data_IF_974573844188
#
_entry.id   IF_974573844188
#
_cell.length_a   1.000
_cell.length_b   1.000
_cell.length_c   1.000
_cell.angle_alpha   90.00
_cell.angle_beta   90.00
_cell.angle_gamma   90.00
#
_symmetry.space_group_name_H-M   'P 1'
#
loop_
_entity.id
_entity.type
_entity.pdbx_description
1 polymer ?
#
# COMPACT_ATOMS: atom_id res chain seq x y z
N UNK A 1 2.21 -18.50 -33.70
CA UNK A 1 1.98 -18.29 -32.83
C UNK A 1 3.15 -18.26 -31.37
N UNK A 2 4.25 -17.38 -30.74
CA UNK A 2 4.97 -16.93 -30.07
C UNK A 2 4.65 -17.15 -28.69
N UNK A 3 4.64 -17.78 -27.68
CA UNK A 3 4.37 -17.03 -26.57
C UNK A 3 4.70 -15.71 -26.12
N UNK A 4 4.20 -15.19 -25.33
CA UNK A 4 4.92 -13.94 -24.99
C UNK A 4 6.00 -14.95 -23.75
N UNK A 5 6.62 -14.18 -23.73
CA UNK A 5 8.39 -14.24 -22.99
C UNK A 5 8.04 -13.31 -21.64
N UNK A 6 7.60 -14.40 -20.60
CA UNK A 6 7.73 -13.55 -19.52
C UNK A 6 9.02 -12.91 -19.25
N UNK A 7 9.11 -11.84 -19.62
CA UNK A 7 10.37 -10.89 -19.05
C UNK A 7 9.57 -10.90 -17.35
N UNK A 8 10.72 -12.25 -17.29
CA UNK A 8 11.09 -11.83 -15.79
C UNK A 8 11.83 -10.01 -15.19
N UNK A 9 10.88 -8.95 -15.52
CA UNK A 9 11.12 -8.07 -14.81
C UNK A 9 11.81 -8.23 -13.53
N UNK A 10 12.77 -8.06 -13.29
CA UNK A 10 13.79 -8.12 -11.59
C UNK A 10 12.71 -7.34 -11.31
N UNK A 11 12.06 -7.96 -9.80
CA UNK A 11 10.74 -7.02 -8.96
C UNK A 11 11.74 -6.07 -8.39
N UNK A 12 11.11 -4.52 -8.84
CA UNK A 12 11.59 -3.43 -8.73
C UNK A 12 11.54 -4.09 -6.64
N UNK A 13 12.94 -3.92 -5.99
CA UNK A 13 12.77 -4.26 -4.58
C UNK A 13 12.03 -3.04 -3.88
N UNK A 14 11.92 -3.56 -2.82
CA UNK A 14 10.65 -2.51 -2.25
C UNK A 14 11.70 -1.21 -2.16
N UNK A 15 11.57 -0.47 -2.82
CA UNK A 15 12.57 0.55 -2.40
C UNK A 15 11.73 2.03 -1.81
N UNK A 16 11.53 1.99 -0.55
CA UNK A 16 11.18 2.93 0.27
C UNK A 16 12.18 4.20 -0.03
N UNK A 17 11.45 4.78 -0.66
CA UNK A 17 12.69 6.48 -1.19
C UNK A 17 13.03 7.23 0.08
N UNK A 18 12.85 7.28 1.16
CA UNK A 18 13.94 7.46 1.82
C UNK A 18 14.51 6.82 2.85
N UNK A 19 16.00 7.08 2.59
CA UNK A 19 17.40 6.02 3.89
C UNK A 19 16.83 6.52 5.20
N UNK A 20 16.59 5.59 5.77
CA UNK A 20 16.58 5.48 7.38
C UNK A 20 17.04 6.62 8.39
N UNK A 21 16.03 7.53 9.21
CA UNK A 21 16.66 9.08 10.23
C UNK A 21 17.44 8.03 11.28
N UNK A 22 18.60 8.31 11.49
CA UNK A 22 19.43 7.98 12.79
C UNK A 22 18.39 8.08 13.97
N UNK A 23 18.18 7.01 15.07
CA UNK A 23 16.89 7.03 15.96
C UNK A 23 17.57 7.42 17.31
N UNK A 24 17.33 8.49 17.58
CA UNK A 24 17.43 9.25 19.21
C UNK A 24 15.64 9.58 19.58
N UNK A 25 14.84 8.80 19.64
CA UNK A 25 13.45 8.81 20.69
C UNK A 25 13.33 7.92 21.80
N UNK A 26 12.52 8.56 22.31
CA UNK A 26 12.17 7.98 24.19
C UNK A 26 11.63 6.41 24.27
N UNK A 27 12.11 5.79 24.81
CA UNK A 27 11.83 4.67 25.43
C UNK A 27 10.16 4.56 25.91
N UNK A 28 9.38 3.71 25.21
CA UNK A 28 8.18 3.69 25.72
C UNK A 28 7.52 2.41 25.69
N UNK A 29 7.17 1.65 26.65
CA UNK A 29 7.17 0.22 27.18
C UNK A 29 7.43 -1.15 26.48
N UNK A 30 7.58 -2.04 26.26
CA UNK A 30 7.92 -3.23 25.28
C UNK A 30 6.94 -3.89 24.88
N UNK A 31 6.64 -2.96 23.64
CA UNK A 31 5.83 -3.38 22.42
C UNK A 31 6.64 -4.44 21.58
N UNK A 32 5.80 -5.36 21.55
CA UNK A 32 6.27 -6.44 21.05
C UNK A 32 6.61 -6.51 19.99
N UNK A 33 7.47 -8.49 20.00
CA UNK A 33 8.53 -8.30 18.51
C UNK A 33 7.11 -8.19 17.36
N UNK A 34 8.58 -8.45 16.39
CA UNK A 34 7.96 -8.22 14.94
C UNK A 34 7.34 -9.60 15.00
N UNK A 35 6.01 -9.12 13.94
CA UNK A 35 5.46 -10.76 13.86
C UNK A 35 6.17 -11.92 12.85
N UNK A 36 6.44 -13.22 13.06
CA UNK A 36 7.36 -14.12 12.66
C UNK A 36 7.42 -14.28 10.69
N UNK A 37 6.14 -14.05 10.59
CA UNK A 37 5.63 -14.09 9.20
C UNK A 37 6.13 -13.14 8.70
N UNK A 38 5.96 -11.44 9.45
CA UNK A 38 6.26 -10.37 9.10
C UNK A 38 8.20 -10.35 8.93
N UNK A 39 9.06 -10.96 9.89
CA UNK A 39 10.23 -10.90 10.26
C UNK A 39 10.76 -12.05 8.39
N UNK A 40 10.21 -12.87 8.10
CA UNK A 40 10.53 -13.82 6.75
C UNK A 40 9.88 -13.00 6.02
N UNK A 41 9.37 -12.34 5.95
CA UNK A 41 9.68 -11.55 4.59
C UNK A 41 10.26 -10.62 3.80
N UNK A 42 10.62 -9.66 5.17
CA UNK A 42 11.48 -8.49 5.51
C UNK A 42 12.63 -9.39 5.05
N UNK A 43 13.19 -10.20 5.39
CA UNK A 43 14.93 -10.74 5.03
C UNK A 43 14.66 -11.11 3.93
N UNK A 44 13.78 -11.91 3.33
CA UNK A 44 13.72 -12.74 1.96
C UNK A 44 13.70 -11.26 0.91
N UNK A 45 13.18 -10.18 1.03
CA UNK A 45 12.92 -9.00 0.00
C UNK A 45 13.54 -7.63 0.15
N UNK A 46 14.03 -7.17 1.72
CA UNK A 46 14.73 -6.32 2.15
C UNK A 46 16.04 -6.74 3.23
N UNK A 47 15.62 -7.69 3.63
CA UNK A 47 17.27 -8.38 4.12
C UNK A 47 18.54 -7.73 3.49
N UNK A 48 18.43 -7.96 2.07
CA UNK A 48 19.75 -8.64 1.28
C UNK A 48 20.22 -7.26 0.25
N UNK A 49 21.04 -6.47 0.40
CA UNK A 49 21.40 -5.93 -0.18
C UNK A 49 22.84 -5.61 -1.24
N UNK A 50 23.06 -5.45 -1.96
CA UNK A 50 24.35 -5.27 -2.69
C UNK A 50 25.31 -4.31 -2.34
N UNK A 51 26.60 -4.29 -2.26
CA UNK A 51 27.41 -3.79 -1.45
C UNK A 51 28.49 -3.04 -1.99
N UNK A 52 28.60 -2.01 -3.25
CA UNK A 52 29.61 -1.51 -3.77
C UNK A 52 30.59 -1.44 -3.41
N UNK A 53 30.97 -1.40 -1.87
CA UNK A 53 32.26 -1.22 -1.84
C UNK A 53 33.64 -2.53 -1.24
N UNK A 54 32.22 -3.47 -1.31
CA UNK A 54 32.68 -5.01 -1.09
C UNK A 54 32.50 -6.34 -1.87
N UNK A 55 31.95 -5.86 -2.96
CA UNK A 55 31.29 -6.93 -4.41
C UNK A 55 30.60 -8.08 -3.16
N UNK A 56 30.13 -7.91 -2.22
CA UNK A 56 29.52 -9.05 -1.81
C UNK A 56 27.87 -8.88 -0.94
N UNK A 57 27.45 -9.61 -1.12
CA UNK A 57 25.76 -9.35 -0.25
C UNK A 57 25.98 -9.36 1.53
N UNK A 58 25.15 -8.24 1.39
CA UNK A 58 25.08 -8.06 3.18
C UNK A 58 23.69 -7.78 3.56
N UNK A 59 23.32 -8.23 4.87
CA UNK A 59 22.07 -8.53 5.38
C UNK A 59 21.82 -7.76 6.22
N UNK A 60 20.81 -6.42 5.92
CA UNK A 60 20.49 -5.80 6.89
C UNK A 60 19.92 -5.90 8.23
N UNK A 61 20.16 -5.64 9.53
CA UNK A 61 19.72 -5.90 10.96
C UNK A 61 18.01 -5.84 10.52
N UNK A 62 17.58 -7.19 11.19
CA UNK A 62 16.27 -6.73 11.10
C UNK A 62 15.91 -5.29 12.57
N UNK A 63 14.94 -5.20 12.18
CA UNK A 63 14.63 -4.03 13.51
C UNK A 63 14.24 -4.91 14.81
N UNK A 64 14.78 -4.88 15.72
CA UNK A 64 14.52 -5.29 17.18
C UNK A 64 12.99 -5.29 17.58
N UNK A 65 12.32 -4.36 17.45
CA UNK A 65 10.41 -4.23 17.74
C UNK A 65 10.07 -3.56 16.68
N UNK A 66 8.50 -4.05 16.61
CA UNK A 66 7.72 -3.43 15.92
C UNK A 66 7.61 -1.47 15.54
N UNK A 67 7.91 -1.19 16.51
CA UNK A 67 8.02 0.47 16.51
C UNK A 67 9.43 0.84 15.69
N UNK A 68 10.56 0.24 16.00
CA UNK A 68 11.96 0.27 14.68
C UNK A 68 11.19 -0.01 13.74
N UNK A 69 10.78 -1.17 13.11
CA UNK A 69 9.85 -1.89 11.84
C UNK A 69 9.21 -0.33 11.40
N UNK A 70 7.96 0.04 12.33
CA UNK A 70 7.39 1.31 12.03
C UNK A 70 8.47 2.37 11.70
N UNK A 71 8.89 2.50 12.30
CA UNK A 71 9.96 4.04 11.94
C UNK A 71 10.64 3.89 10.80
N UNK A 72 11.37 2.76 10.29
CA UNK A 72 11.35 2.73 8.97
C UNK A 72 10.55 2.45 7.77
N UNK A 73 9.32 2.69 8.18
CA UNK A 73 8.47 2.06 7.01
C UNK A 73 7.19 3.74 7.08
N UNK A 74 7.17 4.53 8.43
CA UNK A 74 6.25 5.49 8.67
C UNK A 74 5.85 6.48 7.91
N UNK A 75 7.27 6.88 6.62
CA UNK A 75 6.82 7.53 5.63
C UNK A 75 7.50 6.74 4.24
N UNK A 76 7.66 6.07 4.53
CA UNK A 76 7.85 5.09 3.30
C UNK A 76 6.38 5.18 2.25
N UNK A 77 6.70 5.10 1.08
CA UNK A 77 6.04 5.18 -0.24
C UNK A 77 6.18 4.09 -0.99
N UNK A 78 5.38 3.09 -1.07
CA UNK A 78 5.11 2.18 -1.48
C UNK A 78 5.03 2.29 -2.95
N UNK A 79 5.55 1.60 -4.31
CA UNK A 79 5.51 1.56 -5.55
C UNK A 79 5.06 -0.02 -5.93
N UNK A 80 4.46 -0.83 -6.66
CA UNK A 80 4.64 -1.84 -6.81
C UNK A 80 3.26 -2.86 -7.15
N UNK A 81 2.97 -4.25 -6.92
CA UNK A 81 2.35 -4.99 -6.64
C UNK A 81 1.85 -5.46 -4.93
N UNK A 82 0.74 -5.49 -5.01
CA UNK A 82 0.18 -5.38 -3.73
C UNK A 82 0.07 -7.30 -3.37
N UNK A 83 1.06 -7.93 -2.30
CA UNK A 83 1.17 -9.21 -2.28
C UNK A 83 0.30 -9.47 -1.04
N UNK A 84 0.10 -10.73 -0.75
CA UNK A 84 -0.93 -11.15 0.72
C UNK A 84 0.10 -10.42 1.52
N UNK A 85 1.10 -11.04 1.37
CA UNK A 85 2.98 -10.65 2.34
C UNK A 85 2.62 -9.54 3.06
N UNK A 86 3.23 -8.42 1.62
CA UNK A 86 2.85 -6.83 1.95
C UNK A 86 1.97 -6.71 2.64
N UNK A 87 0.39 -6.57 2.25
CA UNK A 87 -0.27 -6.10 2.62
C UNK A 87 -0.51 -6.43 4.49
N UNK A 88 -0.13 -7.87 4.57
CA UNK A 88 -0.01 -8.21 6.20
C UNK A 88 0.89 -7.40 7.05
N UNK A 89 1.72 -7.07 5.91
CA UNK A 89 2.85 -6.42 6.94
C UNK A 89 2.58 -5.24 7.40
N UNK A 90 1.88 -4.54 5.77
CA UNK A 90 1.87 -2.55 6.46
C UNK A 90 0.49 -3.07 6.96
N UNK A 91 -0.28 -3.65 7.50
CA UNK A 91 -1.13 -4.19 8.51
C UNK A 91 -0.58 -4.09 10.01
N UNK A 92 0.14 -5.03 9.99
CA UNK A 92 0.65 -5.15 11.52
C UNK A 92 1.60 -3.94 12.09
N UNK A 93 2.32 -3.40 10.95
CA UNK A 93 3.14 -2.26 11.25
C UNK A 93 2.03 -1.03 11.82
N UNK A 94 1.02 -1.21 10.97
CA UNK A 94 -0.49 -0.12 11.06
C UNK A 94 -0.65 -0.76 13.04
N UNK A 95 -1.53 -1.51 12.94
CA UNK A 95 -1.90 -1.78 14.17
C UNK A 95 -0.97 -1.79 15.59
N UNK A 96 0.60 -2.48 15.39
CA UNK A 96 1.33 -2.43 16.59
C UNK A 96 2.36 -1.60 16.72
N UNK A 97 3.05 -1.25 15.34
CA UNK A 97 4.10 0.12 15.04
C UNK A 97 4.10 1.43 15.50
N UNK A 98 3.18 1.57 14.64
CA UNK A 98 2.70 3.32 15.04
C UNK A 98 2.00 3.68 16.17
N UNK A 99 2.81 4.46 17.04
CA UNK A 99 2.75 5.04 18.48
C UNK A 99 1.34 5.86 18.24
N UNK A 100 0.60 5.72 19.83
CA UNK A 100 -0.23 6.10 19.67
C UNK A 100 0.14 7.56 19.71
N UNK A 101 -0.48 8.39 19.18
CA UNK A 101 -0.16 10.04 18.76
C UNK A 101 -1.60 10.35 19.86
N UNK A 102 -0.25 10.85 20.83
CA UNK A 102 -0.47 12.15 21.76
C UNK A 102 -1.67 13.00 21.04
N UNK A 103 -2.80 13.07 21.35
CA UNK A 103 -3.49 14.32 20.72
C UNK A 103 -2.17 15.31 21.33
N UNK A 104 -1.53 16.13 20.69
CA UNK A 104 -1.28 17.16 20.94
C UNK A 104 -2.16 18.06 20.54
N UNK A 105 -2.58 19.13 21.32
CA UNK A 105 -4.15 20.24 21.04
C UNK A 105 -3.50 21.34 20.05
N UNK A 106 -2.50 20.67 18.78
CA UNK A 106 -1.99 21.78 18.60
C UNK A 106 -2.26 21.17 16.59
N UNK A 107 -2.56 19.93 17.10
CA UNK A 107 -2.55 18.67 15.32
C UNK A 107 -4.29 18.16 15.18
N UNK A 108 -4.98 19.28 14.48
CA UNK A 108 -6.18 19.07 14.05
C UNK A 108 -5.93 17.75 13.07
N UNK A 109 -5.83 16.25 13.69
CA UNK A 109 -6.33 15.61 11.73
C UNK A 109 -5.83 13.97 12.53
N UNK A 110 -6.12 12.93 12.32
CA UNK A 110 -5.70 11.62 12.24
C UNK A 110 -4.06 11.73 11.54
N UNK A 111 -3.57 11.17 12.37
CA UNK A 111 -2.17 10.43 11.66
C UNK A 111 -2.04 9.75 10.60
N UNK A 112 -1.50 9.89 9.56
CA UNK A 112 -1.42 9.02 8.24
C UNK A 112 -0.40 7.47 8.14
N UNK A 113 -0.56 6.82 8.33
CA UNK A 113 0.75 5.68 8.06
C UNK A 113 1.06 5.26 7.07
N UNK A 114 1.83 4.25 6.40
CA UNK A 114 2.17 3.49 5.41
C UNK A 114 1.39 3.66 4.35
N UNK A 115 1.86 4.03 3.26
CA UNK A 115 1.24 3.88 1.93
C UNK A 115 1.63 3.45 0.71
N UNK A 116 0.89 2.81 0.14
CA UNK A 116 0.82 2.00 -0.62
C UNK A 116 -0.05 2.31 -2.17
N UNK A 117 1.24 2.49 -3.08
CA UNK A 117 0.51 2.78 -4.69
C UNK A 117 0.75 1.60 -5.28
N UNK A 118 -0.18 1.56 -6.61
CA UNK A 118 0.03 0.42 -7.19
C UNK A 118 -0.70 1.00 -8.71
N UNK A 119 0.17 0.69 -9.92
CA UNK A 119 -0.84 0.68 -10.97
C UNK A 119 -1.25 -0.43 -11.83
N UNK A 120 -2.73 -0.10 -11.55
CA UNK A 120 -3.69 -1.10 -12.03
C UNK A 120 -4.69 -1.06 -13.13
N UNK A 121 -4.07 -1.45 -14.41
CA UNK A 121 -4.71 -1.30 -15.52
C UNK A 121 -4.44 0.74 -16.14
N UNK A 122 -5.67 1.35 -16.84
CA UNK A 122 -5.50 2.34 -16.79
C UNK A 122 -5.36 3.43 -15.29
N UNK A 123 -4.99 2.80 -13.79
CA UNK A 123 -5.39 3.47 -12.63
C UNK A 123 -4.64 3.35 -12.07
N UNK A 124 -4.14 4.82 -10.64
CA UNK A 124 -3.25 4.24 -9.60
C UNK A 124 -4.31 4.00 -8.73
N UNK A 125 -4.32 2.88 -8.07
CA UNK A 125 -4.87 2.18 -6.66
C UNK A 125 -3.96 2.96 -5.73
N UNK A 126 -4.57 3.24 -4.58
CA UNK A 126 -3.98 4.10 -3.59
C UNK A 126 -4.21 2.84 -2.08
N UNK A 127 -3.71 2.59 -1.27
CA UNK A 127 -3.82 1.79 0.11
C UNK A 127 -2.87 2.69 0.97
N UNK A 128 -3.87 3.28 1.72
CA UNK A 128 -3.78 3.82 3.54
C UNK A 128 -3.95 3.60 4.51
N UNK A 129 -2.85 3.06 5.34
CA UNK A 129 -3.22 2.18 6.47
C UNK A 129 -3.58 3.39 7.80
N UNK A 130 -4.23 2.99 8.54
CA UNK A 130 -4.75 4.44 9.67
C UNK A 130 -3.77 3.64 11.01
N UNK A 131 -2.59 4.97 11.65
CA UNK A 131 -2.29 4.03 12.33
C UNK A 131 -3.21 3.29 13.63
N UNK A 132 -2.55 1.97 14.40
CA UNK A 132 -3.46 1.53 15.78
C UNK A 132 -4.53 0.97 15.07
N UNK A 133 -4.88 1.06 13.68
CA UNK A 133 -6.07 -0.43 13.45
C UNK A 133 -5.71 -1.33 12.36
N UNK A 134 -5.68 -2.12 12.57
CA UNK A 134 -5.77 -3.46 11.05
C UNK A 134 -7.00 -2.91 10.27
N UNK A 135 -6.90 -1.68 9.43
CA UNK A 135 -7.45 -0.75 8.70
C UNK A 135 -6.95 0.07 7.75
N UNK A 136 -7.45 0.13 6.22
CA UNK A 136 -6.99 0.95 5.62
C UNK A 136 -7.90 1.63 4.75
N UNK A 137 -7.78 2.67 3.88
CA UNK A 137 -8.49 3.29 2.79
C UNK A 137 -8.02 3.05 1.83
N UNK A 138 -8.48 2.62 0.74
CA UNK A 138 -8.19 2.11 -0.61
C UNK A 138 -9.12 3.24 -1.54
N UNK A 139 -8.27 3.44 -2.37
CA UNK A 139 -9.13 4.03 -3.85
C UNK A 139 -8.40 3.94 -4.80
N UNK A 140 -8.78 4.95 -5.82
CA UNK A 140 -8.24 4.37 -7.53
C UNK A 140 -8.04 6.21 -8.27
N UNK A 141 -7.25 6.53 -8.54
CA UNK A 141 -7.18 7.40 -9.51
C UNK A 141 -8.92 7.44 -10.47
N UNK A 142 -8.47 8.47 -11.87
CA UNK A 142 -9.51 8.56 -12.80
C UNK A 142 -8.44 7.35 -14.03
N UNK A 143 -8.77 7.35 -14.81
CA UNK A 143 -8.17 6.35 -16.09
C UNK A 143 -7.03 7.88 -16.58
N UNK A 144 -5.72 7.29 -16.85
CA UNK A 144 -4.53 7.67 -16.78
C UNK A 144 -4.46 7.63 -18.33
N UNK A 145 -4.59 8.37 -19.82
CA UNK A 145 -4.21 8.08 -20.93
C UNK A 145 -3.19 6.97 -21.42
N UNK A 146 -3.60 6.23 -22.37
CA UNK A 146 -2.24 5.37 -22.68
C UNK A 146 -1.65 6.09 -22.89
N UNK A 147 -0.44 5.01 -23.48
CA UNK A 147 1.00 5.98 -24.46
C UNK A 147 1.59 5.00 -23.79
N UNK A 148 2.07 4.98 -25.27
CA UNK A 148 3.13 3.41 -25.48
C UNK A 148 4.69 3.03 -24.60
N UNK A 149 4.85 4.09 -23.67
CA UNK A 149 5.52 3.88 -22.81
C UNK A 149 5.85 3.87 -21.64
N UNK A 150 4.41 2.99 -21.08
CA UNK A 150 3.70 2.16 -19.68
C UNK A 150 4.77 1.44 -19.44
N UNK A 151 5.01 0.22 -19.69
CA UNK A 151 5.83 -0.54 -19.36
C UNK A 151 7.77 0.09 -19.27
N UNK A 152 7.82 1.29 -19.49
CA UNK A 152 9.01 2.19 -20.09
C UNK A 152 9.50 3.05 -18.65
N UNK A 153 10.33 2.89 -18.34
CA UNK A 153 11.22 4.13 -17.16
C UNK A 153 10.43 5.00 -17.01
N UNK A 154 10.15 5.68 -18.64
CA UNK A 154 9.31 6.94 -18.45
C UNK A 154 8.03 6.78 -18.10
N UNK A 155 7.19 6.11 -18.28
CA UNK A 155 5.94 5.45 -18.02
C UNK A 155 5.70 5.40 -16.45
N UNK A 156 6.54 4.84 -15.61
CA UNK A 156 6.84 4.11 -14.52
C UNK A 156 7.25 5.28 -13.53
N UNK A 157 7.90 6.11 -13.89
CA UNK A 157 8.18 7.56 -13.45
C UNK A 157 7.05 8.52 -13.47
N UNK A 158 6.40 8.74 -14.55
CA UNK A 158 5.32 9.71 -14.58
C UNK A 158 4.02 9.16 -13.60
N UNK A 159 3.65 7.63 -13.87
CA UNK A 159 2.60 7.40 -12.95
C UNK A 159 3.37 7.39 -11.47
N UNK A 160 4.76 7.26 -10.99
CA UNK A 160 5.11 7.68 -9.80
C UNK A 160 4.66 9.10 -9.48
N UNK A 161 4.86 9.92 -9.80
CA UNK A 161 4.98 11.40 -9.88
C UNK A 161 3.61 11.57 -9.56
N UNK A 162 2.47 11.25 -10.70
CA UNK A 162 1.31 11.43 -10.29
C UNK A 162 0.35 11.11 -9.19
N UNK A 163 0.97 9.55 -8.44
CA UNK A 163 0.77 9.44 -7.10
C UNK A 163 1.31 10.56 -6.31
N UNK A 164 2.84 10.86 -6.21
CA UNK A 164 3.27 11.29 -5.32
C UNK A 164 3.03 12.82 -5.27
N UNK A 165 2.21 13.43 -6.08
CA UNK A 165 1.42 14.76 -6.57
C UNK A 165 0.03 14.82 -5.76
N UNK A 166 -0.55 13.60 -6.01
CA UNK A 166 -1.67 13.51 -5.14
C UNK A 166 -1.56 13.13 -3.48
N UNK A 167 -0.77 12.77 -3.07
CA UNK A 167 -0.32 12.50 -1.62
C UNK A 167 -0.60 13.31 -0.91
N UNK A 168 -0.16 14.70 -0.89
CA UNK A 168 -0.51 15.75 -0.05
C UNK A 168 -1.72 16.29 0.33
N UNK A 169 -2.73 15.81 -0.61
CA UNK A 169 -4.14 16.27 -1.01
C UNK A 169 -5.40 15.06 -0.27
N UNK A 170 -4.56 13.92 -0.53
CA UNK A 170 -5.43 12.54 0.07
C UNK A 170 -5.04 12.91 1.39
N UNK A 171 -3.52 12.71 2.15
CA UNK A 171 -3.40 12.92 3.55
C UNK A 171 -4.24 13.95 4.46
N UNK A 172 -4.36 14.94 4.01
CA UNK A 172 -5.01 16.75 4.18
C UNK A 172 -6.55 16.06 4.34
N UNK A 173 -6.98 15.59 3.35
CA UNK A 173 -8.14 15.05 3.69
C UNK A 173 -8.86 13.78 4.50
N UNK A 174 -8.02 12.91 4.31
CA UNK A 174 -8.17 12.03 5.56
C UNK A 174 -8.07 12.50 6.99
N UNK A 175 -6.84 13.18 6.90
CA UNK A 175 -6.53 13.88 8.65
C UNK A 175 -7.97 14.37 8.70
N UNK A 176 -8.31 15.35 7.62
CA UNK A 176 -9.82 16.29 8.13
C UNK A 176 -10.87 15.29 8.31
N UNK A 177 -10.95 14.17 7.36
CA UNK A 177 -12.53 13.46 7.71
C UNK A 177 -12.58 12.19 8.20
N UNK A 178 -11.50 12.27 9.08
CA UNK A 178 -11.35 10.44 9.84
C UNK A 178 -11.57 9.38 8.94
N UNK A 179 -11.39 8.12 9.65
CA UNK A 179 -12.08 6.99 9.42
C UNK A 179 -13.15 6.80 9.27
N UNK A 180 -13.98 7.56 9.62
CA UNK A 180 -15.77 7.48 9.80
C UNK A 180 -16.04 8.40 8.32
N UNK A 181 -15.36 8.90 7.96
CA UNK A 181 -15.99 9.58 6.77
C UNK A 181 -15.61 9.07 5.39
N UNK A 182 -15.00 8.06 6.00
CA UNK A 182 -14.93 7.07 3.99
C UNK A 182 -15.71 5.82 3.95
N UNK A 183 -16.95 6.60 3.40
CA UNK A 183 -17.76 5.65 2.80
C UNK A 183 -17.76 5.47 1.31
N UNK A 184 -18.04 3.87 0.92
CA UNK A 184 -17.96 3.33 0.06
C UNK A 184 -18.30 4.02 -1.20
N UNK A 185 -17.43 4.19 -1.98
CA UNK A 185 -17.44 5.11 -3.45
C UNK A 185 -17.43 7.21 -2.77
N UNK A 186 -17.12 7.01 -2.06
CA UNK A 186 -17.02 8.77 -1.83
C UNK A 186 -15.92 9.64 -2.43
N UNK A 187 -16.12 10.14 -3.28
CA UNK A 187 -14.70 11.31 -3.49
C UNK A 187 -13.88 11.42 -2.16
N UNK A 188 -12.54 10.90 -2.19
CA UNK A 188 -11.88 11.32 -1.45
C UNK A 188 -10.73 11.84 -1.98
N UNK A 189 -10.68 13.65 -1.78
CA UNK A 189 -9.35 14.33 -3.00
C UNK A 189 -9.61 14.34 -4.33
N UNK A 190 -11.18 13.69 -4.80
CA UNK A 190 -11.36 13.87 -6.02
C UNK A 190 -11.08 12.69 -7.23
N UNK A 191 -10.53 11.32 -6.01
CA UNK A 191 -10.12 10.11 -6.38
C UNK A 191 -11.41 9.69 -5.50
N UNK A 192 -11.56 8.13 -6.22
CA UNK A 192 -13.06 7.67 -5.72
C UNK A 192 -11.68 6.29 -4.75
N UNK A 193 -12.64 6.77 -3.59
CA UNK A 193 -12.45 5.97 -2.06
C UNK A 193 -13.29 5.19 -1.84
N UNK A 194 -12.61 3.75 -0.65
CA UNK A 194 -13.90 3.01 -0.67
C UNK A 194 -12.58 2.46 1.17
N UNK A 195 -13.25 1.70 1.87
CA UNK A 195 -12.74 1.01 2.74
C UNK A 195 -12.08 -0.08 2.12
N UNK A 196 -10.40 -0.53 3.08
CA UNK A 196 -10.21 -2.12 2.61
C UNK A 196 -10.83 -2.99 2.93
N UNK A 197 -11.56 -3.25 3.76
CA UNK A 197 -12.64 -3.92 4.32
C UNK A 197 -13.83 -4.19 3.62
N UNK A 198 -14.48 -3.32 3.05
CA UNK A 198 -15.52 -2.88 1.79
C UNK A 198 -14.99 -3.53 0.68
N UNK A 199 -13.91 -3.10 0.18
CA UNK A 199 -13.31 -4.55 -0.77
C UNK A 199 -12.76 -5.15 -0.86
N UNK A 200 -12.40 -5.79 0.18
CA UNK A 200 -12.06 -7.15 0.76
C UNK A 200 -13.31 -8.09 0.55
N UNK A 201 -14.48 -7.36 1.01
CA UNK A 201 -15.91 -8.24 1.05
C UNK A 201 -16.15 -8.08 -0.13
N UNK A 202 -16.18 -7.13 -1.29
CA UNK A 202 -16.47 -6.94 -2.80
C UNK A 202 -16.20 -8.33 -3.09
N UNK A 203 -14.50 -8.23 -3.11
CA UNK A 203 -13.22 -9.06 -3.75
C UNK A 203 -13.80 -10.67 -3.46
N UNK A 204 -14.13 -11.10 -2.24
CA UNK A 204 -14.95 -11.97 -2.17
C UNK A 204 -16.67 -12.69 -2.35
N UNK A 205 -17.41 -11.26 -2.73
CA UNK A 205 -18.53 -11.56 -3.37
C UNK A 205 -18.14 -11.69 -4.85
N UNK A 206 -17.42 -10.62 -5.35
CA UNK A 206 -17.17 -11.39 -7.13
C UNK A 206 -16.65 -12.38 -7.16
N UNK A 207 -16.06 -12.60 -6.37
CA UNK A 207 -14.96 -14.46 -6.68
C UNK A 207 -16.27 -15.18 -6.69
N UNK A 208 -17.12 -15.23 -5.61
CA UNK A 208 -18.35 -16.05 -5.22
C UNK A 208 -19.13 -16.25 -6.37
N UNK A 209 -19.75 -14.85 -7.02
CA UNK A 209 -20.20 -14.81 -8.18
C UNK A 209 -19.95 -15.39 -9.53
N UNK A 210 -18.34 -15.11 -9.46
CA UNK A 210 -17.83 -15.17 -10.72
C UNK A 210 -17.52 -16.91 -10.99
N UNK A 211 -17.48 -17.62 -9.45
CA UNK A 211 -17.08 -19.05 -9.94
C UNK A 211 -18.78 -19.57 -9.86
N UNK A 212 -19.61 -18.76 -10.29
CA UNK A 212 -21.18 -19.39 -10.78
C UNK A 212 -21.15 -20.23 -12.34
N UNK A 213 -22.09 -20.81 -12.77
CA UNK A 213 -22.32 -20.68 -14.32
C UNK A 213 -22.07 -20.09 -14.95
N UNK A 214 -21.69 -19.79 -16.22
CA UNK A 214 -22.02 -18.42 -17.05
C UNK A 214 -23.31 -17.55 -17.26
N UNK A 215 -24.02 -18.80 -17.35
CA UNK A 215 -25.59 -18.26 -17.49
C UNK A 215 -26.49 -17.89 -16.64
N UNK A 216 -25.84 -18.17 -14.97
CA UNK A 216 -26.30 -18.08 -13.22
C UNK A 216 -26.55 -16.28 -13.41
N UNK A 217 -28.19 -15.85 -13.43
CA UNK A 217 -28.62 -15.02 -12.99
C UNK A 217 -27.52 -13.53 -12.55
N UNK A 218 -26.63 -13.95 -11.50
CA UNK A 218 -26.13 -13.17 -10.64
C UNK A 218 -24.91 -12.94 -11.33
N UNK A 219 -24.15 -13.96 -11.51
CA UNK A 219 -22.92 -13.62 -12.70
C UNK A 219 -23.37 -12.18 -13.84
N UNK A 220 -24.33 -12.67 -14.85
CA UNK A 220 -24.34 -11.76 -15.83
C UNK A 220 -24.62 -10.41 -15.07
N UNK A 221 -25.57 -10.10 -14.53
CA UNK A 221 -25.57 -8.68 -13.50
C UNK A 221 -24.71 -8.34 -13.09
N UNK A 222 -23.88 -9.31 -12.35
CA UNK A 222 -22.57 -8.50 -11.74
C UNK A 222 -21.66 -8.24 -13.07
N UNK A 223 -21.72 -9.05 -14.26
CA UNK A 223 -20.76 -8.40 -15.81
C UNK A 223 -21.00 -7.14 -16.02
N UNK A 224 -22.44 -6.87 -16.30
CA UNK A 224 -23.26 -6.03 -17.02
C UNK A 224 -22.67 -4.69 -15.26
N UNK A 225 -23.21 -4.66 -14.87
CA UNK A 225 -22.84 -3.56 -13.90
C UNK A 225 -21.70 -3.15 -13.86
N UNK A 226 -20.60 -4.10 -13.83
CA UNK A 226 -19.04 -3.24 -13.83
C UNK A 226 -18.79 -2.86 -15.35
N UNK A 227 -19.44 -3.37 -16.85
CA UNK A 227 -19.14 -2.69 -17.86
C UNK A 227 -20.08 -1.15 -17.89
N UNK A 228 -20.94 -1.20 -17.11
CA UNK A 228 -22.01 -0.32 -17.69
C UNK A 228 -21.58 0.74 -16.59
N UNK A 229 -20.88 1.29 -15.97
CA UNK A 229 -19.77 2.61 -15.70
C UNK A 229 -18.99 3.07 -16.54
#
# INVERSE_FOLDING_TARGET
MQSPKLLSVAFPSLRCLRPPLPSTGPNFGPVTKVPEASKKFILERYGTYWSDSEGSVKTRPLPATIDDLAKMFHECKFFGYMTPEICALLLDISEFGLAEHRPTNTIIGLPVGPRFYMKFLEQIWFILFVPRYRYGISGYSPDIPYTDDWFEEAGIARDKALAEDYDPKLCKEVSRIGTAGVEFHKEVAGWQGSTLQSDLEFSQLAKAIMGLPAKHPARVEMIRGIFSR
#
